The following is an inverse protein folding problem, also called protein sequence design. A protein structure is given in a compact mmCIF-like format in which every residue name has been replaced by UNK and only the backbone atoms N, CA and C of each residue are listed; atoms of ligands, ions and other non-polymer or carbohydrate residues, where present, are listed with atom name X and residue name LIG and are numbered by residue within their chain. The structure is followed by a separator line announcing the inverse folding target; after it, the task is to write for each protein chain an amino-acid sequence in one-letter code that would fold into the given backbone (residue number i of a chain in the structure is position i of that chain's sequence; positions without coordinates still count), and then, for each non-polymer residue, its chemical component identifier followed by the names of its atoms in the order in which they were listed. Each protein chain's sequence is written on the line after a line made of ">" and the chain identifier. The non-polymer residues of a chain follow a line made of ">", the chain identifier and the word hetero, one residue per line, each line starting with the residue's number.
data_IF_927788504495
#
_entry.id   IF_927788504495
#
_cell.length_a   1.000
_cell.length_b   1.000
_cell.length_c   1.000
_cell.angle_alpha   90.00
_cell.angle_beta   90.00
_cell.angle_gamma   90.00
#
_symmetry.space_group_name_H-M   'P 1'
#
loop_
_entity.id
_entity.type
_entity.pdbx_description
1 polymer ?
#
# COMPACT_ATOMS: atom_id res chain seq x y z
N UNK A 1 -35.85 -5.18 3.96
CA UNK A 1 -34.67 -5.98 3.66
C UNK A 1 -33.57 -6.31 4.87
N UNK A 2 -32.49 -7.23 4.20
CA UNK A 2 -31.40 -7.00 5.61
C UNK A 2 -30.05 -7.66 4.61
N UNK A 3 -28.99 -6.66 4.72
CA UNK A 3 -27.78 -6.66 3.62
C UNK A 3 -26.69 -6.64 4.69
N UNK A 4 -25.44 -7.10 4.64
CA UNK A 4 -24.40 -7.66 4.94
C UNK A 4 -23.23 -6.93 4.18
N UNK A 5 -22.54 -5.98 5.11
CA UNK A 5 -21.52 -5.29 4.22
C UNK A 5 -19.98 -6.42 4.09
N UNK A 6 -19.81 -6.38 2.94
CA UNK A 6 -18.91 -7.40 2.40
C UNK A 6 -17.61 -6.92 3.52
N UNK A 7 -17.48 -5.78 3.74
CA UNK A 7 -16.07 -5.62 4.16
C UNK A 7 -16.23 -5.62 5.47
N UNK A 8 -16.96 -5.68 6.92
CA UNK A 8 -16.85 -6.11 8.43
C UNK A 8 -17.92 -6.96 8.49
N UNK A 9 -18.79 -7.56 7.82
CA UNK A 9 -19.97 -8.41 8.08
C UNK A 9 -21.05 -7.90 8.97
N UNK A 10 -21.37 -6.40 9.43
CA UNK A 10 -22.17 -5.39 9.61
C UNK A 10 -23.53 -6.13 9.03
N UNK A 11 -24.07 -6.46 9.73
CA UNK A 11 -26.22 -6.69 9.05
C UNK A 11 -26.75 -5.24 8.96
N UNK A 12 -27.25 -4.53 8.12
CA UNK A 12 -27.75 -3.11 7.75
C UNK A 12 -29.58 -3.60 7.28
N UNK A 13 -30.07 -3.19 7.27
CA UNK A 13 -31.43 -2.68 6.60
C UNK A 13 -31.21 -1.71 5.20
N UNK A 14 -31.81 -2.46 3.99
CA UNK A 14 -31.57 -1.88 3.36
C UNK A 14 -32.26 -0.14 3.09
N UNK A 15 -33.10 -0.13 3.97
CA UNK A 15 -33.46 1.72 3.66
C UNK A 15 -32.51 2.34 4.75
N UNK A 16 -32.00 1.85 5.60
CA UNK A 16 -30.40 2.31 6.02
C UNK A 16 -29.13 2.52 5.06
N UNK A 17 -28.70 1.58 4.00
CA UNK A 17 -28.33 2.11 3.02
C UNK A 17 -28.60 2.72 2.25
N UNK A 18 -29.91 2.67 1.71
CA UNK A 18 -30.33 3.48 1.15
C UNK A 18 -30.28 5.62 1.70
N UNK A 19 -30.50 5.40 2.65
CA UNK A 19 -30.68 6.72 3.65
C UNK A 19 -29.59 7.15 3.51
N UNK A 20 -28.10 6.62 3.26
CA UNK A 20 -27.05 7.10 3.17
C UNK A 20 -25.93 6.88 1.64
N UNK A 21 -26.91 6.85 0.44
CA UNK A 21 -26.11 6.69 -0.57
C UNK A 21 -25.48 7.52 -0.70
N UNK A 22 -26.60 8.93 -1.02
CA UNK A 22 -25.83 10.50 -1.35
C UNK A 22 -24.72 10.80 -0.50
N UNK A 23 -24.78 10.62 1.18
CA UNK A 23 -23.52 10.49 1.70
C UNK A 23 -22.35 9.70 1.46
N UNK A 24 -22.09 8.65 0.82
CA UNK A 24 -21.51 7.47 0.39
C UNK A 24 -21.35 7.95 -1.12
N UNK A 25 -21.58 8.65 -1.97
CA UNK A 25 -21.66 9.45 -3.64
C UNK A 25 -20.90 10.80 -3.07
N UNK A 26 -21.07 11.19 -2.06
CA UNK A 26 -20.43 12.58 -2.03
C UNK A 26 -19.02 12.49 -0.92
N UNK A 27 -19.20 11.19 -0.08
CA UNK A 27 -17.76 11.10 0.26
C UNK A 27 -16.83 10.13 -1.32
N UNK A 28 -17.39 9.15 -1.95
CA UNK A 28 -16.71 8.91 -3.00
C UNK A 28 -15.92 10.02 -3.96
N UNK A 29 -17.01 10.67 -4.34
CA UNK A 29 -16.63 12.36 -4.88
C UNK A 29 -15.59 12.91 -4.30
N UNK A 30 -15.62 13.01 -3.07
CA UNK A 30 -14.71 13.99 -2.18
C UNK A 30 -13.55 13.31 -2.31
N UNK A 31 -13.29 11.77 -2.74
CA UNK A 31 -11.90 10.99 -2.91
C UNK A 31 -11.44 10.72 -4.04
N UNK A 32 -12.33 11.01 -4.97
CA UNK A 32 -12.31 11.27 -6.26
C UNK A 32 -11.51 12.21 -7.04
N UNK A 33 -11.77 13.45 -5.85
CA UNK A 33 -11.34 14.92 -6.06
C UNK A 33 -9.70 14.56 -5.37
N UNK A 34 -9.45 13.80 -4.66
CA UNK A 34 -8.31 13.66 -3.83
C UNK A 34 -7.58 12.16 -4.94
N UNK A 35 -8.00 12.16 -5.67
CA UNK A 35 -7.41 10.98 -6.30
C UNK A 35 -7.72 9.45 -6.21
N UNK A 36 -7.12 8.78 -6.50
CA UNK A 36 -7.07 7.18 -7.05
C UNK A 36 -6.28 6.79 -5.14
N UNK A 37 -5.53 7.77 -4.90
CA UNK A 37 -4.87 7.51 -3.59
C UNK A 37 -6.02 7.45 -2.29
N UNK A 38 -6.44 8.47 -2.16
CA UNK A 38 -7.90 8.80 -1.28
C UNK A 38 -8.47 7.98 -0.93
N UNK A 39 -9.01 6.88 -2.12
CA UNK A 39 -9.86 6.08 -2.08
C UNK A 39 -9.30 4.48 -1.72
N UNK A 40 -7.71 4.25 -1.94
CA UNK A 40 -7.28 3.50 -1.81
C UNK A 40 -6.70 3.55 -0.12
N UNK A 41 -6.22 4.54 0.65
CA UNK A 41 -6.27 4.65 2.00
C UNK A 41 -7.31 4.37 3.08
N UNK A 42 -8.39 5.18 1.91
CA UNK A 42 -9.96 4.17 2.92
C UNK A 42 -10.41 2.75 2.83
N UNK A 43 -9.81 2.31 2.09
CA UNK A 43 -10.02 0.37 1.69
C UNK A 43 -8.92 -0.14 2.74
N UNK A 44 -7.45 0.71 3.09
CA UNK A 44 -6.81 0.15 3.19
C UNK A 44 -7.01 0.04 4.83
N UNK A 45 -7.48 1.51 5.24
CA UNK A 45 -7.33 1.46 6.88
C UNK A 45 -8.64 0.55 7.70
N UNK A 46 -9.65 0.06 6.69
CA UNK A 46 -10.53 -1.19 6.83
C UNK A 46 -9.40 -2.48 7.51
N UNK A 47 -8.70 -2.70 6.73
CA UNK A 47 -8.25 -3.70 7.20
C UNK A 47 -7.80 -3.31 8.66
N UNK A 48 -7.43 -2.74 9.20
CA UNK A 48 -7.58 -2.41 10.81
C UNK A 48 -8.73 -2.82 11.66
N UNK A 49 -9.60 -2.57 11.37
CA UNK A 49 -10.75 -2.78 12.37
C UNK A 49 -11.13 -4.19 12.75
N UNK A 50 -11.49 -4.34 14.03
CA UNK A 50 -11.90 -5.51 14.69
C UNK A 50 -13.36 -6.38 14.30
N UNK A 51 -13.36 -7.51 14.12
CA UNK A 51 -14.62 -7.91 14.18
C UNK A 51 -15.58 -7.69 15.06
N UNK A 52 -15.21 -7.30 16.49
CA UNK A 52 -16.20 -6.63 17.53
C UNK A 52 -16.78 -5.44 17.57
N UNK A 53 -15.81 -4.50 17.05
CA UNK A 53 -16.10 -3.56 16.97
C UNK A 53 -15.97 -2.16 15.90
N UNK A 54 -16.54 -1.03 15.52
CA UNK A 54 -16.02 0.03 14.40
C UNK A 54 -14.45 0.44 15.06
N UNK A 55 -14.17 1.23 13.69
CA UNK A 55 -13.18 2.23 14.07
C UNK A 55 -13.03 2.99 14.36
N UNK A 56 -12.65 3.77 15.45
CA UNK A 56 -13.15 5.54 15.81
C UNK A 56 -12.29 6.22 14.78
N UNK A 57 -13.12 7.49 14.63
CA UNK A 57 -12.11 8.53 13.68
C UNK A 57 -10.88 8.52 14.63
N UNK A 58 -10.93 8.67 15.47
CA UNK A 58 -9.57 9.34 16.67
C UNK A 58 -8.45 8.26 15.67
N UNK A 59 -8.92 7.03 15.21
CA UNK A 59 -8.04 5.86 15.00
C UNK A 59 -7.87 5.98 13.55
N UNK A 60 -8.63 5.87 12.92
CA UNK A 60 -8.76 6.57 11.17
C UNK A 60 -7.61 7.62 11.49
N UNK A 61 -7.98 8.70 11.90
CA UNK A 61 -7.12 10.25 11.41
C UNK A 61 -5.48 9.44 12.21
N UNK A 62 -5.64 8.50 13.17
CA UNK A 62 -3.69 8.58 13.86
C UNK A 62 -3.30 7.19 12.44
N UNK A 63 -4.40 6.32 12.21
CA UNK A 63 -3.68 5.44 10.99
C UNK A 63 -3.06 5.94 9.52
N UNK A 64 -3.83 6.92 9.20
CA UNK A 64 -3.19 7.86 8.20
C UNK A 64 -2.67 9.07 8.29
N UNK A 65 -2.70 9.59 9.71
CA UNK A 65 -1.65 10.29 9.90
C UNK A 65 -0.01 9.62 10.21
N UNK A 66 0.10 8.37 10.41
CA UNK A 66 1.27 7.50 10.67
C UNK A 66 1.69 7.60 9.21
N UNK A 67 1.27 7.77 7.84
CA UNK A 67 1.47 7.01 6.49
C UNK A 67 1.83 8.62 5.75
N UNK A 68 1.02 9.69 6.28
CA UNK A 68 1.24 11.03 5.30
C UNK A 68 2.87 11.65 5.30
N UNK A 69 3.53 11.64 6.03
CA UNK A 69 5.11 11.72 6.29
C UNK A 69 5.66 11.06 4.85
N UNK A 70 5.50 10.08 5.30
CA UNK A 70 6.36 8.79 3.92
C UNK A 70 5.72 8.97 2.28
N UNK A 71 4.45 8.98 2.62
CA UNK A 71 3.46 9.39 1.07
C UNK A 71 3.58 10.96 0.54
N UNK A 72 3.63 11.92 1.56
CA UNK A 72 4.11 13.34 1.29
C UNK A 72 5.84 13.38 0.38
N UNK A 73 6.66 12.73 1.27
CA UNK A 73 7.99 12.43 0.82
C UNK A 73 8.40 11.59 -0.87
N UNK A 74 7.10 10.67 -1.17
CA UNK A 74 7.34 9.38 -2.09
C UNK A 74 8.33 9.00 -1.94
N UNK A 75 8.41 8.50 -0.33
CA UNK A 75 9.60 7.75 0.21
C UNK A 75 9.33 6.95 1.26
N UNK A 76 9.81 5.54 1.48
CA UNK A 76 9.33 4.91 2.35
C UNK A 76 11.34 4.36 3.48
N UNK A 77 11.12 4.13 4.28
CA UNK A 77 12.21 3.81 4.83
C UNK A 77 11.77 2.24 5.15
N UNK A 78 12.73 1.21 5.12
CA UNK A 78 12.26 -0.23 5.78
C UNK A 78 13.67 -0.89 6.04
N UNK A 79 13.88 -1.01 7.22
CA UNK A 79 15.20 -2.05 7.61
C UNK A 79 16.37 -1.24 7.33
N UNK A 80 16.48 0.22 7.81
CA UNK A 80 17.36 1.32 7.39
C UNK A 80 17.33 1.62 6.28
N UNK A 81 16.59 0.91 5.06
CA UNK A 81 17.17 1.12 3.53
C UNK A 81 15.86 2.23 3.11
N UNK A 82 16.08 3.79 2.19
CA UNK A 82 15.39 3.98 1.82
C UNK A 82 14.39 3.34 0.56
N UNK A 83 13.43 3.43 0.23
CA UNK A 83 12.81 3.04 -1.38
C UNK A 83 12.15 4.28 -1.65
N UNK A 84 11.92 4.51 -2.97
CA UNK A 84 11.12 5.04 -3.47
C UNK A 84 9.74 4.57 -3.80
N UNK A 85 8.77 5.60 -3.48
CA UNK A 85 7.34 5.17 -3.09
C UNK A 85 6.35 6.00 -3.78
N UNK A 86 6.23 5.89 -5.19
CA UNK A 86 5.34 6.99 -5.91
C UNK A 86 3.96 6.48 -5.68
N UNK A 87 3.15 7.63 -5.99
CA UNK A 87 1.69 7.21 -5.50
C UNK A 87 1.33 5.94 -5.99
N UNK A 88 1.83 5.60 -7.32
CA UNK A 88 1.41 4.39 -7.88
C UNK A 88 1.46 3.08 -7.22
N UNK A 89 2.90 3.56 -6.33
CA UNK A 89 3.51 2.61 -5.81
C UNK A 89 2.69 1.50 -4.39
N UNK A 90 1.84 3.19 -4.02
CA UNK A 90 1.06 2.52 -2.39
C UNK A 90 -0.02 2.40 -2.92
N UNK A 91 -1.10 2.77 -3.73
CA UNK A 91 -2.34 2.69 -5.02
C UNK A 91 -1.88 0.77 -5.11
N UNK A 92 -0.94 0.40 -5.77
CA UNK A 92 -0.24 -0.85 -5.97
C UNK A 92 -0.64 -2.09 -4.47
N UNK A 93 0.07 -1.40 -3.83
CA UNK A 93 0.51 -2.08 -2.32
C UNK A 93 -1.08 -2.68 -1.50
N UNK A 94 -1.74 -1.32 -1.95
CA UNK A 94 -3.45 -1.11 -0.98
C UNK A 94 -3.72 -2.22 -1.44
N UNK A 95 -4.04 -2.48 -2.89
CA UNK A 95 -4.39 -3.45 -4.27
C UNK A 95 -4.28 -4.48 -3.21
N UNK A 96 -2.53 -5.19 -3.41
CA UNK A 96 -2.24 -6.36 -3.00
C UNK A 96 -2.81 -6.94 -1.50
N UNK A 97 -2.39 -5.95 -0.65
CA UNK A 97 -3.33 -5.72 0.52
C UNK A 97 -4.65 -6.76 0.49
N UNK A 98 -5.75 -6.28 -0.09
CA UNK A 98 -7.11 -6.27 -0.55
C UNK A 98 -6.82 -7.55 -0.96
N UNK A 99 -6.49 -8.10 -1.95
CA UNK A 99 -6.35 -9.46 -2.57
C UNK A 99 -5.77 -10.51 -1.52
N UNK A 100 -4.75 -10.31 -0.73
CA UNK A 100 -4.15 -11.08 -0.07
C UNK A 100 -5.18 -11.17 1.19
N UNK A 101 -5.89 -10.20 1.78
CA UNK A 101 -7.32 -10.38 2.71
C UNK A 101 -8.22 -11.45 2.18
N UNK A 102 -8.25 -11.58 1.16
CA UNK A 102 -9.59 -11.77 0.29
C UNK A 102 -8.92 -13.63 0.00
N UNK A 103 -7.83 -14.02 -0.25
CA UNK A 103 -7.31 -14.80 -0.26
C UNK A 103 -7.14 -15.43 1.46
N UNK A 104 -7.29 -15.04 2.65
CA UNK A 104 -7.09 -15.71 3.64
C UNK A 104 -5.84 -15.40 4.03
N UNK A 105 -4.92 -14.37 3.70
CA UNK A 105 -3.76 -14.47 3.42
C UNK A 105 -2.94 -13.98 4.55
N UNK A 106 -3.76 -12.91 5.09
CA UNK A 106 -4.04 -11.96 6.36
C UNK A 106 -4.51 -12.01 7.25
N UNK A 107 -3.93 -11.88 8.39
CA UNK A 107 -4.37 -12.10 9.88
C UNK A 107 -4.93 -10.74 9.86
N UNK A 108 -5.98 -10.39 10.00
CA UNK A 108 -7.08 -9.62 10.84
C UNK A 108 -7.59 -9.56 11.76
N UNK A 109 -7.72 -8.26 12.33
CA UNK A 109 -6.96 -6.70 12.16
C UNK A 109 -5.57 -6.40 11.40
N UNK A 110 -5.19 -5.83 11.04
CA UNK A 110 -3.86 -5.26 10.73
C UNK A 110 -3.15 -4.74 12.23
N UNK A 111 -2.04 -5.05 13.02
CA UNK A 111 -1.28 -3.86 13.83
C UNK A 111 -0.70 -2.98 13.58
N UNK A 112 -0.13 -2.83 12.37
CA UNK A 112 1.10 -2.03 11.36
C UNK A 112 1.23 -2.08 10.53
N UNK A 113 1.56 -0.71 9.62
CA UNK A 113 1.79 -0.87 8.62
C UNK A 113 2.32 -1.20 8.03
N UNK A 114 3.45 -2.26 8.66
CA UNK A 114 4.46 -2.80 8.24
C UNK A 114 4.68 -4.06 7.07
N UNK A 115 2.87 -4.82 6.88
CA UNK A 115 3.02 -5.72 5.94
C UNK A 115 2.93 -4.56 4.22
N UNK A 116 2.26 -3.37 4.64
CA UNK A 116 1.89 -2.42 3.35
C UNK A 116 3.45 -2.03 2.99
N UNK A 117 4.46 -1.80 3.92
CA UNK A 117 5.92 -1.32 3.75
C UNK A 117 7.04 -2.31 3.13
N UNK A 118 5.98 -3.54 3.45
CA UNK A 118 6.90 -5.15 2.98
C UNK A 118 6.93 -4.80 1.48
N UNK A 119 5.33 -4.99 1.50
CA UNK A 119 5.14 -4.99 0.01
C UNK A 119 5.28 -3.65 -1.02
N UNK A 120 5.49 -2.15 -0.27
CA UNK A 120 5.99 -1.22 -1.36
C UNK A 120 7.37 -1.27 -1.40
N UNK A 121 8.41 -1.81 -0.47
CA UNK A 121 9.66 -1.94 -1.03
C UNK A 121 10.07 -3.24 -1.88
N UNK A 122 9.05 -3.90 -2.26
CA UNK A 122 9.09 -4.81 -2.53
C UNK A 122 8.85 -4.29 -4.62
N UNK A 123 8.19 -3.12 -4.29
CA UNK A 123 7.80 -2.48 -5.96
C UNK A 123 8.62 -2.32 -7.14
N UNK A 124 8.12 -2.58 -8.23
CA UNK A 124 8.66 -2.28 -9.41
C UNK A 124 8.01 -1.48 -10.50
N UNK A 125 8.25 -0.55 -11.08
CA UNK A 125 7.65 0.05 -12.30
C UNK A 125 7.52 -0.52 -12.91
N UNK A 126 5.90 -1.18 -13.72
CA UNK A 126 5.72 -1.62 -14.79
C UNK A 126 5.97 -0.39 -15.83
N UNK A 127 6.90 -1.18 -16.75
CA UNK A 127 7.34 -0.52 -17.72
C UNK A 127 6.34 0.16 -18.74
N UNK A 128 5.69 0.92 -18.71
CA UNK A 128 4.32 1.26 -19.52
C UNK A 128 3.31 1.91 -19.19
N UNK A 129 3.32 2.81 -17.85
CA UNK A 129 2.58 3.63 -17.22
C UNK A 129 3.39 5.00 -16.22
N UNK A 130 4.38 4.92 -17.68
CA UNK A 130 4.50 6.73 -17.52
C UNK A 130 3.71 7.95 -17.97
N UNK A 131 2.68 8.44 -17.26
CA UNK A 131 2.13 9.37 -17.07
C UNK A 131 3.66 10.73 -16.83
N UNK A 132 3.60 11.44 -17.85
CA UNK A 132 5.04 12.21 -17.76
C UNK A 132 5.05 13.03 -16.42
N UNK A 133 6.06 13.41 -16.13
CA UNK A 133 6.84 14.08 -15.66
C UNK A 133 7.91 14.24 -15.31
N UNK A 134 8.53 14.53 -15.98
CA UNK A 134 9.94 15.01 -15.56
C UNK A 134 11.47 13.81 -15.80
N UNK A 135 12.18 14.53 -16.97
CA UNK A 135 13.46 13.77 -17.31
C UNK A 135 13.75 12.38 -17.20
N UNK A 136 14.19 12.03 -17.99
CA UNK A 136 15.03 10.53 -17.52
C UNK A 136 16.26 10.42 -17.21
N UNK A 137 16.34 10.58 -15.60
CA UNK A 137 17.67 10.18 -14.69
C UNK A 137 18.25 9.17 -14.89
N UNK A 138 19.44 8.89 -16.19
CA UNK A 138 20.31 7.73 -16.02
C UNK A 138 20.97 7.12 -14.50
N UNK A 139 19.88 5.76 -14.26
CA UNK A 139 20.26 4.96 -13.21
C UNK A 139 22.34 4.33 -13.78
N UNK A 140 23.19 4.66 -12.93
CA UNK A 140 24.26 3.97 -12.68
C UNK A 140 23.88 2.46 -12.54
N UNK A 141 24.11 1.46 -13.56
CA UNK A 141 24.44 0.09 -13.36
C UNK A 141 24.88 -0.15 -12.03
N UNK A 142 24.32 -1.22 -11.18
CA UNK A 142 25.25 -1.81 -10.19
C UNK A 142 26.41 -2.35 -10.28
N UNK A 143 27.81 -1.78 -10.17
CA UNK A 143 28.94 -2.11 -10.00
C UNK A 143 29.21 -3.36 -9.78
N UNK A 144 29.87 -4.59 -10.17
CA UNK A 144 29.99 -5.83 -9.54
C UNK A 144 30.44 -5.67 -8.48
N UNK A 145 29.80 -6.48 -7.41
CA UNK A 145 30.20 -7.19 -6.16
C UNK A 145 32.13 -7.29 -6.02
N UNK A 146 32.77 -6.82 -5.17
CA UNK A 146 34.49 -6.71 -5.53
C UNK A 146 34.85 -7.79 -4.39
N UNK A 147 33.84 -8.37 -4.05
CA UNK A 147 33.89 -9.74 -3.20
C UNK A 147 33.21 -10.57 -3.93
N UNK A 148 32.82 -11.01 -4.83
CA UNK A 148 32.83 -11.66 -5.95
C UNK A 148 33.68 -12.07 -7.08
N UNK A 149 34.08 -10.70 -7.57
CA UNK A 149 35.28 -10.85 -8.21
C UNK A 149 36.96 -11.28 -7.49
N UNK A 150 37.20 -10.81 -6.49
CA UNK A 150 37.81 -11.48 -5.94
C UNK A 150 37.93 -12.95 -5.61
N UNK A 151 36.53 -13.23 -5.25
CA UNK A 151 36.58 -14.86 -5.11
C UNK A 151 36.74 -15.70 -6.86
N UNK A 152 36.12 -14.91 -7.81
CA UNK A 152 36.25 -15.78 -9.11
C UNK A 152 38.25 -16.05 -9.75
N UNK A 153 38.79 -14.94 -8.92
CA UNK A 153 39.87 -14.50 -9.19
C UNK A 153 40.82 -15.54 -8.45
N UNK A 154 40.43 -15.96 -7.15
CA UNK A 154 41.13 -16.56 -6.26
C UNK A 154 41.33 -18.68 -7.26
N UNK A 155 39.81 -18.71 -7.66
CA UNK A 155 39.84 -19.83 -8.40
C UNK A 155 40.19 -20.11 -9.46
N UNK A 156 40.51 -19.11 -9.83
CA UNK A 156 41.42 -19.18 -11.58
C UNK A 156 42.65 -19.39 -11.00
N UNK A 157 43.35 -19.51 -10.17
CA UNK A 157 44.84 -19.41 -9.85
C UNK A 157 44.79 -20.49 -9.42
N UNK A 158 43.61 -21.46 -8.68
CA UNK A 158 43.62 -23.03 -8.34
C UNK A 158 44.17 -24.18 -9.44
N UNK A 159 43.05 -23.46 -10.38
CA UNK A 159 43.26 -24.46 -11.65
C UNK A 159 44.09 -24.21 -12.71
N UNK A 160 45.63 -23.60 -12.75
CA UNK A 160 46.69 -23.67 -13.17
C UNK A 160 48.14 -23.97 -12.02
#
# INVERSE_FOLDING_TARGET
>A
MRTRCPSCGTTLSLDALVAHDAAREALASAFKLSGQIGSALVRYVALFRPESRELTMDRVARLIGDLLPDLQAQRITRNGQAYDAPLEAWVWAVEQALAARDAGRLTLPLKSHGWLYEVISNWRPQAGAVLAAGEPRVTPSKGQSKTLSAIAALEERARG
#
